data_IF_647712698619
#
_entry.id   IF_647712698619
#
_cell.length_a   1.000
_cell.length_b   1.000
_cell.length_c   1.000
_cell.angle_alpha   90.00
_cell.angle_beta   90.00
_cell.angle_gamma   90.00
#
_symmetry.space_group_name_H-M   'P 1'
#
loop_
_entity.id
_entity.type
_entity.pdbx_description
1 polymer ?
#
# COMPACT_ATOMS: atom_id res chain seq x y z
N UNK A 1 -20.22 10.49 13.11
CA UNK A 1 -20.70 9.13 13.22
C UNK A 1 -19.62 8.45 14.24
N UNK A 2 -20.05 7.98 15.05
CA UNK A 2 -19.94 7.54 16.69
C UNK A 2 -19.43 5.77 16.40
N UNK A 3 -20.26 5.14 15.49
CA UNK A 3 -20.37 3.46 15.59
C UNK A 3 -19.29 2.78 15.27
N UNK A 4 -17.95 3.30 14.64
CA UNK A 4 -17.00 2.67 14.29
C UNK A 4 -15.96 2.11 15.24
N UNK A 5 -15.98 3.48 16.26
CA UNK A 5 -15.43 3.15 17.48
C UNK A 5 -15.15 1.77 18.54
N UNK A 6 -16.67 1.30 18.35
CA UNK A 6 -16.84 -0.02 19.32
C UNK A 6 -16.32 -1.55 18.77
N UNK A 7 -15.60 -1.50 17.67
CA UNK A 7 -15.45 -2.80 17.15
C UNK A 7 -14.52 -2.43 15.84
N UNK A 8 -13.08 -3.15 16.63
CA UNK A 8 -11.84 -3.14 15.83
C UNK A 8 -11.94 -4.37 14.53
N UNK A 9 -12.63 -5.19 14.85
CA UNK A 9 -13.02 -6.34 13.58
C UNK A 9 -13.98 -5.79 12.46
N UNK A 10 -14.51 -4.85 12.70
CA UNK A 10 -15.63 -4.01 11.62
C UNK A 10 -14.79 -3.23 11.25
N UNK A 11 -13.57 -2.48 11.98
CA UNK A 11 -13.08 -1.68 11.13
C UNK A 11 -11.88 -2.50 10.29
N UNK A 12 -12.06 -3.41 10.22
CA UNK A 12 -10.53 -4.61 9.40
C UNK A 12 -9.16 -3.91 10.18
N UNK A 13 -9.20 -3.35 11.09
CA UNK A 13 -7.90 -2.46 10.98
C UNK A 13 -6.85 -3.55 12.05
N UNK A 14 -7.67 -4.86 12.44
CA UNK A 14 -6.85 -6.14 13.18
C UNK A 14 -6.15 -7.07 12.31
N UNK A 15 -6.31 -6.44 10.77
CA UNK A 15 -5.63 -7.92 10.21
C UNK A 15 -4.79 -6.47 8.83
N UNK A 16 -3.46 -5.83 9.03
CA UNK A 16 -2.87 -5.20 7.64
C UNK A 16 -3.31 -5.81 6.22
N UNK A 17 -3.53 -6.49 5.51
CA UNK A 17 -4.20 -6.85 4.60
C UNK A 17 -5.68 -7.25 4.55
N UNK A 18 -6.57 -6.06 5.28
CA UNK A 18 -7.94 -6.23 5.65
C UNK A 18 -9.06 -5.55 4.06
N UNK A 19 -9.73 -6.25 3.95
CA UNK A 19 -10.51 -5.27 2.80
C UNK A 19 -11.35 -4.55 2.86
N UNK A 20 -10.44 -3.33 4.06
CA UNK A 20 -11.07 -2.15 4.42
C UNK A 20 -10.39 -0.65 3.44
N UNK A 21 -10.60 -0.16 2.85
CA UNK A 21 -9.77 1.25 2.51
C UNK A 21 -9.25 2.00 3.50
N UNK A 22 -10.61 2.39 3.86
CA UNK A 22 -10.86 3.65 4.66
C UNK A 22 -10.67 3.13 6.47
N UNK A 23 -9.86 2.55 6.61
CA UNK A 23 -9.43 1.90 8.05
C UNK A 23 -8.61 3.01 8.54
N UNK A 24 -8.33 4.11 8.54
CA UNK A 24 -7.94 5.17 8.95
C UNK A 24 -8.55 5.66 10.81
N UNK A 25 -7.55 6.29 11.39
CA UNK A 25 -8.26 7.11 12.41
C UNK A 25 -9.82 8.08 12.29
N UNK A 26 -9.49 8.98 10.92
CA UNK A 26 -10.33 9.65 10.07
C UNK A 26 -11.75 8.99 10.02
N UNK A 27 -11.93 7.81 10.11
CA UNK A 27 -12.91 7.06 9.84
C UNK A 27 -13.76 6.22 11.03
N UNK A 28 -12.94 6.43 12.29
CA UNK A 28 -13.35 5.87 13.50
C UNK A 28 -12.43 4.60 14.43
N UNK A 29 -11.57 4.25 13.40
CA UNK A 29 -10.66 3.16 13.17
C UNK A 29 -9.64 3.29 14.16
N UNK A 30 -8.74 2.53 15.37
CA UNK A 30 -8.29 3.19 16.42
C UNK A 30 -6.75 2.29 15.47
N UNK A 31 -6.08 2.62 14.63
CA UNK A 31 -4.91 2.09 13.68
C UNK A 31 -3.55 1.59 14.42
N UNK A 32 -3.32 2.74 15.48
CA UNK A 32 -2.42 2.41 16.55
C UNK A 32 -2.61 1.35 17.85
N UNK A 33 -3.74 1.05 18.14
CA UNK A 33 -4.14 0.21 19.44
C UNK A 33 -4.24 -1.13 18.31
N UNK A 34 -4.80 -1.06 17.04
CA UNK A 34 -5.10 -2.74 16.48
C UNK A 34 -3.39 -3.01 15.55
N UNK A 35 -2.67 -2.27 15.61
CA UNK A 35 -1.17 -2.79 15.25
C UNK A 35 -0.41 -2.54 16.25
N UNK A 36 -0.44 -2.94 17.84
CA UNK A 36 -0.16 -3.19 18.66
C UNK A 36 -0.78 -4.40 19.48
N UNK A 37 -1.95 -5.11 18.70
CA UNK A 37 -2.17 -6.20 18.76
C UNK A 37 -1.21 -7.44 18.51
N UNK A 38 -1.21 -8.45 19.30
CA UNK A 38 -0.58 -9.43 18.67
C UNK A 38 -0.70 -10.31 17.78
N UNK A 39 -2.50 -10.16 17.28
CA UNK A 39 -3.11 -10.77 16.13
C UNK A 39 -2.85 -9.77 14.67
N UNK A 40 -2.39 -8.70 15.10
CA UNK A 40 -1.71 -7.80 13.71
C UNK A 40 -0.75 -8.51 13.59
N UNK A 41 0.28 -8.17 14.61
CA UNK A 41 1.78 -8.21 14.69
C UNK A 41 2.02 -9.79 13.88
N UNK A 42 1.31 -10.87 14.13
CA UNK A 42 1.03 -12.12 13.60
C UNK A 42 1.05 -12.12 12.34
N UNK A 43 -0.34 -11.59 12.04
CA UNK A 43 -0.63 -11.80 10.25
C UNK A 43 0.16 -10.52 9.58
N UNK A 44 1.10 -9.64 10.23
CA UNK A 44 2.15 -9.00 9.54
C UNK A 44 3.73 -9.74 8.90
N UNK A 45 4.03 -10.44 9.83
CA UNK A 45 4.62 -11.26 10.09
C UNK A 45 4.79 -12.36 8.76
N UNK A 46 3.37 -12.48 8.79
CA UNK A 46 3.36 -13.30 7.52
C UNK A 46 2.56 -13.20 5.84
N UNK A 47 3.13 -11.76 6.13
CA UNK A 47 2.97 -11.28 4.83
C UNK A 47 4.51 -11.23 4.17
N UNK A 48 4.51 -12.02 3.12
CA UNK A 48 5.61 -12.72 2.03
C UNK A 48 6.61 -11.62 1.85
N UNK A 49 7.34 -11.18 1.73
CA UNK A 49 8.36 -9.81 0.94
C UNK A 49 7.84 -9.99 -0.17
N UNK A 50 8.37 -11.02 -0.95
CA UNK A 50 7.64 -11.06 -2.58
C UNK A 50 6.63 -11.24 -2.95
N UNK A 51 5.46 -11.03 -3.63
CA UNK A 51 4.15 -11.35 -3.80
C UNK A 51 4.32 -11.90 -5.53
N UNK A 52 3.70 -12.93 -5.34
CA UNK A 52 3.85 -13.27 -7.24
C UNK A 52 1.97 -12.94 -7.68
N UNK A 53 1.47 -12.71 -7.19
CA UNK A 53 0.77 -12.06 -7.16
C UNK A 53 -0.55 -11.77 -6.39
N UNK A 54 -1.29 -10.69 -5.99
CA UNK A 54 -2.33 -9.84 -5.00
C UNK A 54 -3.77 -10.25 -5.40
N UNK A 55 -3.65 -10.49 -6.42
CA UNK A 55 -5.49 -11.06 -7.02
C UNK A 55 -5.76 -12.39 -6.21
N UNK A 56 -5.02 -13.24 -6.11
CA UNK A 56 -5.04 -14.47 -5.47
C UNK A 56 -5.03 -13.99 -3.86
N UNK A 57 -5.02 -13.57 -3.06
CA UNK A 57 -5.29 -12.94 -2.32
C UNK A 57 -6.94 -12.55 -1.83
N UNK A 58 -7.65 -13.45 -0.68
CA UNK A 58 -8.88 -13.28 -0.97
C UNK A 58 -9.42 -12.03 -0.58
N UNK A 59 -8.70 -11.40 0.07
CA UNK A 59 -9.30 -9.83 0.36
C UNK A 59 -9.32 -8.90 -0.33
N UNK A 60 -8.52 -8.92 -1.57
CA UNK A 60 -8.17 -7.66 -2.44
C UNK A 60 -8.91 -7.44 -3.16
N UNK A 61 -9.91 -8.26 -4.02
CA UNK A 61 -10.70 -7.54 -4.47
C UNK A 61 -11.97 -6.53 -3.65
N UNK A 62 -12.20 -7.00 -3.12
CA UNK A 62 -12.98 -6.33 -1.67
C UNK A 62 -12.46 -5.73 -1.55
N UNK A 63 -10.74 -5.14 -1.40
CA UNK A 63 -10.55 -3.66 -0.72
C UNK A 63 -10.29 -3.21 -2.11
N UNK A 64 -9.96 -3.42 -3.30
CA UNK A 64 -10.09 -2.44 -4.52
C UNK A 64 -11.34 -1.68 -4.62
N UNK A 65 -12.65 -2.79 -4.21
CA UNK A 65 -13.90 -2.39 -4.78
C UNK A 65 -14.19 -1.36 -3.31
N UNK A 66 -14.00 -1.41 -2.18
CA UNK A 66 -13.87 -0.60 -0.85
C UNK A 66 -13.05 1.19 -1.52
N UNK A 67 -12.10 0.95 -1.99
CA UNK A 67 -11.98 2.14 -2.69
C UNK A 67 -12.40 2.86 -3.80
N UNK A 68 -12.51 1.94 -4.82
CA UNK A 68 -13.83 2.39 -5.85
C UNK A 68 -15.49 3.21 -5.34
N UNK A 69 -15.43 2.30 -4.11
CA UNK A 69 -17.12 3.51 -3.62
C UNK A 69 -16.58 4.43 -3.23
N UNK A 70 -15.32 4.39 -2.29
CA UNK A 70 -15.12 5.71 -1.65
C UNK A 70 -14.84 7.01 -2.87
N UNK A 71 -14.05 6.79 -4.27
CA UNK A 71 -13.67 7.48 -4.86
C UNK A 71 -15.03 7.96 -5.82
N UNK A 72 -15.92 7.18 -6.15
CA UNK A 72 -17.31 7.52 -6.46
C UNK A 72 -18.16 8.42 -5.64
N UNK A 73 -18.38 8.07 -4.47
CA UNK A 73 -18.56 9.26 -3.10
C UNK A 73 -17.79 10.47 -3.42
N UNK A 74 -16.75 10.67 -3.54
CA UNK A 74 -15.94 11.78 -3.37
C UNK A 74 -16.17 12.09 -4.69
N UNK A 75 -16.83 12.12 -5.36
CA UNK A 75 -16.71 12.40 -7.46
C UNK A 75 -15.32 12.69 -7.64
N UNK A 76 -14.63 11.76 -7.08
CA UNK A 76 -13.55 11.47 -8.30
C UNK A 76 -13.61 10.35 -9.15
N UNK A 77 -13.45 10.74 -10.64
CA UNK A 77 -13.53 9.46 -11.70
C UNK A 77 -11.89 8.73 -12.14
N UNK A 78 -12.12 8.37 -11.69
CA UNK A 78 -10.27 7.12 -11.49
C UNK A 78 -11.01 5.26 -11.86
N UNK A 79 -12.12 5.08 -12.55
CA UNK A 79 -12.59 4.06 -13.30
C UNK A 79 -11.20 3.21 -13.36
N UNK A 80 -10.41 4.33 -14.48
CA UNK A 80 -9.12 3.05 -14.81
C UNK A 80 -8.10 2.57 -14.63
N UNK A 81 -7.99 3.11 -12.82
CA UNK A 81 -7.25 2.74 -12.25
C UNK A 81 -7.60 1.63 -11.23
N UNK A 82 -8.77 2.07 -11.21
CA UNK A 82 -9.61 0.45 -10.34
C UNK A 82 -9.97 -0.59 -11.35
N UNK A 83 -9.62 -0.55 -12.84
CA UNK A 83 -9.89 -1.46 -13.51
C UNK A 83 -8.40 -2.15 -13.87
N UNK A 84 -7.33 -1.52 -13.81
CA UNK A 84 -6.28 -1.27 -13.77
C UNK A 84 -5.99 -2.53 -12.43
N UNK A 85 -6.12 -2.16 -11.43
CA UNK A 85 -5.75 -3.11 -10.30
C UNK A 85 -6.09 -4.04 -10.29
N UNK A 86 -7.55 -4.19 -10.49
CA UNK A 86 -8.38 -5.49 -10.82
C UNK A 86 -7.66 -6.45 -11.78
N UNK A 87 -7.04 -5.89 -12.69
CA UNK A 87 -7.06 -6.86 -14.16
C UNK A 87 -5.21 -7.31 -13.96
N UNK A 88 -4.52 -6.27 -13.19
CA UNK A 88 -2.86 -6.46 -13.41
C UNK A 88 -2.65 -6.35 -11.87
N UNK A 89 -3.43 -6.27 -10.45
CA UNK A 89 -2.52 -6.54 -9.55
C UNK A 89 -1.74 -5.72 -9.21
N UNK A 90 -0.82 -6.05 -8.71
CA UNK A 90 0.51 -5.08 -8.01
C UNK A 90 1.26 -4.42 -9.45
N UNK A 91 1.00 -4.78 -10.98
CA UNK A 91 1.92 -3.86 -11.50
C UNK A 91 1.39 -2.47 -11.66
N UNK A 92 -0.14 -2.60 -11.74
CA UNK A 92 -0.60 -1.26 -11.68
C UNK A 92 -0.08 -0.26 -11.10
N UNK A 93 0.07 -0.59 -9.20
CA UNK A 93 0.20 0.07 -8.59
C UNK A 93 1.68 0.73 -8.99
N UNK A 94 2.78 0.22 -9.32
CA UNK A 94 3.74 1.05 -10.03
C UNK A 94 3.79 2.50 -10.63
N UNK A 95 2.71 2.37 -11.25
CA UNK A 95 2.44 3.77 -11.96
C UNK A 95 1.79 4.68 -11.23
N UNK A 96 1.49 4.63 -10.30
CA UNK A 96 0.62 5.35 -9.40
C UNK A 96 0.98 4.85 -7.90
N UNK A 97 2.05 4.83 -7.58
CA UNK A 97 2.88 4.82 -6.50
C UNK A 97 2.67 5.81 -5.59
N UNK A 98 2.71 6.91 -6.15
CA UNK A 98 2.80 8.47 -5.21
C UNK A 98 1.59 8.68 -4.50
N UNK A 99 1.10 8.20 -4.97
CA UNK A 99 -0.56 8.05 -4.62
C UNK A 99 -0.88 7.08 -3.75
N UNK A 100 -0.87 5.89 -4.38
CA UNK A 100 -1.24 4.46 -3.45
C UNK A 100 -0.24 3.59 -2.81
N UNK A 101 1.02 4.31 -2.84
CA UNK A 101 1.69 3.83 -1.24
C UNK A 101 1.48 4.51 -0.36
N UNK A 102 0.69 6.05 -0.24
CA UNK A 102 0.72 6.61 1.01
C UNK A 102 -0.14 5.82 2.09
N UNK A 103 -0.02 5.82 3.14
CA UNK A 103 -1.11 5.45 4.24
C UNK A 103 -1.16 6.45 4.86
N UNK A 104 -2.30 7.18 4.84
CA UNK A 104 -3.11 8.71 5.63
C UNK A 104 -3.82 7.95 7.21
N UNK A 105 -4.26 9.32 7.47
CA UNK A 105 -5.44 9.19 8.87
C UNK A 105 -6.76 8.72 8.41
N UNK A 106 -7.24 8.48 6.75
CA UNK A 106 -8.06 8.24 6.33
C UNK A 106 -8.01 6.96 5.74
N UNK A 107 -7.09 6.77 4.93
CA UNK A 107 -6.98 5.43 4.28
C UNK A 107 -5.51 4.13 4.04
N UNK A 108 -5.45 3.12 4.35
CA UNK A 108 -4.50 2.26 4.12
C UNK A 108 -3.52 2.73 2.53
N UNK A 109 -2.61 2.53 3.07
CA UNK A 109 -1.86 2.37 1.57
C UNK A 109 -1.74 0.98 0.70
N UNK A 110 -0.75 0.92 -0.21
CA UNK A 110 -0.95 -0.26 -0.83
C UNK A 110 0.85 -1.41 -0.33
N UNK A 111 1.64 -0.59 0.21
CA UNK A 111 2.94 -1.17 1.06
C UNK A 111 2.87 -2.58 1.23
N UNK A 112 1.46 -2.77 2.23
CA UNK A 112 1.48 -4.26 2.68
C UNK A 112 0.85 -5.55 1.72
N UNK A 113 0.56 -4.89 0.16
CA UNK A 113 -0.46 -5.58 -0.49
C UNK A 113 1.31 -6.00 -1.49
N UNK A 114 1.58 -5.15 -1.36
CA UNK A 114 2.69 -5.40 -2.63
C UNK A 114 4.27 -5.32 -1.87
N UNK A 115 4.97 -5.60 -0.75
CA UNK A 115 5.94 -4.53 -0.09
C UNK A 115 7.04 -4.44 -0.47
N UNK A 116 7.72 -5.03 -2.21
CA UNK A 116 8.45 -4.53 -3.25
C UNK A 116 8.40 -4.46 -4.47
N UNK A 117 7.50 -5.25 -4.41
CA UNK A 117 7.32 -5.09 -6.50
C UNK A 117 6.21 -4.06 -7.06
N UNK A 118 5.99 -3.27 -6.30
CA UNK A 118 5.38 -2.28 -6.53
C UNK A 118 6.02 -0.87 -6.13
N UNK A 119 6.99 -0.95 -5.81
CA UNK A 119 8.17 0.36 -5.43
C UNK A 119 7.79 0.93 -4.29
N UNK A 120 6.26 0.63 -3.26
CA UNK A 120 6.23 1.67 -2.24
C UNK A 120 7.39 1.63 -1.34
N UNK A 121 7.83 1.27 -1.46
CA UNK A 121 9.48 0.91 -0.56
C UNK A 121 10.72 2.35 -1.18
N UNK A 122 10.62 2.42 -2.31
CA UNK A 122 11.62 3.24 -2.96
C UNK A 122 12.07 4.39 -1.76
N UNK A 123 12.78 4.96 -1.57
CA UNK A 123 13.19 6.12 -0.82
C UNK A 123 13.31 7.20 -1.56
N UNK A 124 11.69 7.84 -1.26
CA UNK A 124 10.92 8.95 -0.93
C UNK A 124 10.58 9.55 0.02
N UNK A 125 11.00 10.62 0.00
CA UNK A 125 11.27 11.28 2.36
C UNK A 125 9.64 11.40 2.58
N UNK A 126 8.82 10.44 2.43
CA UNK A 126 7.27 10.46 2.82
C UNK A 126 6.84 9.45 3.77
N UNK A 127 7.74 7.92 3.07
CA UNK A 127 6.80 6.82 3.79
C UNK A 127 7.47 6.35 4.87
N UNK A 128 6.98 6.54 5.53
CA UNK A 128 7.20 6.07 6.54
C UNK A 128 5.71 4.80 7.17
N UNK A 129 5.76 3.89 6.22
CA UNK A 129 4.81 2.69 6.25
C UNK A 129 5.02 1.68 6.94
N UNK A 130 4.54 0.95 7.67
CA UNK A 130 4.94 -0.44 8.73
C UNK A 130 4.50 -1.36 7.55
N UNK A 131 6.05 -2.18 7.99
CA UNK A 131 6.41 -3.17 6.88
C UNK A 131 6.69 -4.45 7.33
N UNK A 132 5.83 -5.62 7.04
CA UNK A 132 6.42 -7.04 7.23
C UNK A 132 7.98 -6.95 7.48
N UNK A 133 8.57 -7.50 8.75
CA UNK A 133 9.78 -7.48 9.34
C UNK A 133 11.08 -8.46 8.01
N UNK A 134 9.96 -9.36 7.55
CA UNK A 134 10.67 -10.33 6.62
C UNK A 134 11.49 -9.28 5.77
N UNK A 135 10.96 -7.97 5.26
CA UNK A 135 11.12 -7.16 4.33
C UNK A 135 12.33 -6.10 4.74
N UNK A 136 12.67 -6.11 5.79
CA UNK A 136 13.83 -5.41 6.29
C UNK A 136 14.74 -5.41 5.80
N UNK A 137 15.53 -6.57 5.34
CA UNK A 137 16.53 -6.31 4.84
C UNK A 137 16.71 -6.05 3.29
N UNK A 138 15.54 -5.50 2.64
CA UNK A 138 15.51 -5.21 1.21
C UNK A 138 15.79 -3.60 1.08
N UNK A 139 15.23 -2.77 2.03
CA UNK A 139 16.23 -1.54 1.82
C UNK A 139 17.71 -1.38 1.71
N UNK A 140 18.23 -2.49 2.80
CA UNK A 140 20.19 -2.77 2.29
C UNK A 140 20.85 -3.04 0.69
N UNK A 141 19.63 -3.71 0.40
CA UNK A 141 19.79 -4.83 -0.66
C UNK A 141 19.73 -3.05 -1.63
N UNK A 142 18.23 -2.58 -1.69
CA UNK A 142 18.43 -1.61 -2.18
C UNK A 142 19.42 -0.42 -2.54
N UNK A 143 19.74 -0.23 -1.43
CA UNK A 143 20.32 0.75 -1.58
C UNK A 143 22.09 0.59 -1.90
N UNK A 144 22.55 -0.73 -1.55
CA UNK A 144 23.76 -1.29 -2.19
C UNK A 144 23.54 -1.39 -3.64
N UNK A 145 22.25 -1.67 -4.45
CA UNK A 145 22.17 -1.78 -5.71
C UNK A 145 21.98 -0.61 -6.36
N UNK A 146 21.47 0.54 -5.93
CA UNK A 146 22.13 1.49 -6.18
C UNK A 146 23.45 2.06 -6.13
N UNK A 147 23.98 2.17 -5.06
CA UNK A 147 25.65 2.26 -5.57
C UNK A 147 26.32 1.32 -6.43
N UNK A 148 25.73 0.71 -6.57
CA UNK A 148 26.31 -0.41 -7.53
C UNK A 148 26.39 0.65 -9.29
N UNK A 149 24.61 1.54 -9.23
CA UNK A 149 24.60 1.99 -10.08
C UNK A 149 25.66 2.95 -11.06
N UNK A 150 26.24 2.82 -12.20
CA UNK A 150 26.66 4.04 -12.54
C UNK A 150 26.16 5.14 -12.76
N UNK A 151 27.29 6.20 -12.58
CA UNK A 151 26.32 7.55 -12.02
C UNK A 151 27.18 8.17 -13.74
N UNK A 152 26.54 7.89 -14.65
CA UNK A 152 26.50 8.28 -16.07
C UNK A 152 25.47 9.26 -15.93
N UNK A 153 25.73 10.36 -15.99
CA UNK A 153 24.67 11.26 -16.21
C UNK A 153 24.26 11.14 -17.94
N UNK A 154 22.73 11.45 -17.60
CA UNK A 154 22.08 10.66 -18.96
C UNK A 154 22.59 12.02 -19.82
N UNK A 155 23.34 12.24 -20.84
CA UNK A 155 24.00 13.10 -22.16
C UNK A 155 22.64 13.42 -22.24
N UNK A 156 22.49 15.00 -22.16
CA UNK A 156 21.20 16.03 -21.89
C UNK A 156 20.85 15.56 -23.50
N UNK A 157 20.09 14.24 -24.16
CA UNK A 157 19.30 14.39 -25.35
C UNK A 157 18.92 16.15 -25.91
N UNK A 158 19.34 16.64 -26.86
CA UNK A 158 19.29 18.62 -27.06
C UNK A 158 17.95 18.17 -27.49
N UNK A 159 16.54 18.61 -26.44
CA UNK A 159 15.50 19.13 -26.91
C UNK A 159 15.68 19.81 -27.83
N UNK A 160 16.13 19.77 -29.24
CA UNK A 160 15.76 20.47 -30.64
C UNK A 160 14.16 20.29 -30.60
N UNK A 161 13.27 22.05 -30.80
CA UNK A 161 12.62 22.74 -30.43
C UNK A 161 11.59 22.24 -31.71
#
# INVERSE_FOLDING_TARGET
>A
STIRLVCPHTCGCDHPQSSLYLNGAAYGCPVESCKARTTYKVALEAIPCSTSDVRQHPNWTNFVRNMDAYFVESEIDDQGVMNELLTNGYDAVKDYQEILCVETLANSGFSLWCPVECGCRVPNGFYDTTCPPSCEQWRSKYEESLGQLPCEDASAVEFTS
#
